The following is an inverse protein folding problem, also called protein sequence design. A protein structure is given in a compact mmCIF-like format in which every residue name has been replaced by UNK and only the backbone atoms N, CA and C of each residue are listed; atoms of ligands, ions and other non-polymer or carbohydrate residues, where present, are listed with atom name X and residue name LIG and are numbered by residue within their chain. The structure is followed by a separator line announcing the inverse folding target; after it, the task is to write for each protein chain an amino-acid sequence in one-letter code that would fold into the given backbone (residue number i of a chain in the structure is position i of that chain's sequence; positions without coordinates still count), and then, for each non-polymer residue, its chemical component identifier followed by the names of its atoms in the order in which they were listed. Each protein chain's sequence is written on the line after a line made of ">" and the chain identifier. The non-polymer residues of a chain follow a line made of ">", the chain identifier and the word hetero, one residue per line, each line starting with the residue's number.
data_IF_907061950228
#
_entry.id   IF_907061950228
#
_cell.length_a   1.000
_cell.length_b   1.000
_cell.length_c   1.000
_cell.angle_alpha   90.00
_cell.angle_beta   90.00
_cell.angle_gamma   90.00
#
_symmetry.space_group_name_H-M   'P 1'
#
loop_
_entity.id
_entity.type
_entity.pdbx_description
1 polymer ?
#
# COMPACT_ATOMS: atom_id res chain seq x y z
N UNK A 1 -42.23 36.98 35.60
CA UNK A 1 -41.13 37.55 36.10
C UNK A 1 -39.87 36.93 35.82
N UNK A 2 -40.13 37.35 34.09
CA UNK A 2 -38.53 36.87 33.23
C UNK A 2 -37.24 37.84 34.29
N UNK A 3 -35.90 37.16 34.56
CA UNK A 3 -34.98 38.03 35.07
C UNK A 3 -34.15 37.71 33.24
N UNK A 4 -33.88 39.26 32.86
CA UNK A 4 -32.30 38.89 31.42
C UNK A 4 -31.36 39.69 32.40
N UNK A 5 -30.46 38.75 31.90
CA UNK A 5 -28.75 39.11 32.00
C UNK A 5 -28.54 39.43 31.00
N UNK A 6 -28.38 40.88 31.17
CA UNK A 6 -27.17 40.99 29.96
C UNK A 6 -25.83 40.50 30.51
N UNK A 7 -25.16 39.84 29.95
CA UNK A 7 -23.37 40.12 29.46
C UNK A 7 -23.02 40.70 28.92
N UNK A 8 -22.22 41.69 29.50
CA UNK A 8 -21.38 42.72 28.66
C UNK A 8 -20.29 42.04 27.81
N UNK A 9 -20.20 42.39 26.57
CA UNK A 9 -19.26 41.59 26.19
C UNK A 9 -17.55 42.50 25.88
N UNK A 10 -16.63 42.24 26.82
CA UNK A 10 -15.38 43.31 27.19
C UNK A 10 -14.93 42.56 25.69
N UNK A 11 -14.89 43.54 24.85
CA UNK A 11 -13.46 43.30 24.17
C UNK A 11 -12.22 43.75 24.29
N UNK A 12 -11.30 42.48 24.61
CA UNK A 12 -10.39 42.55 24.78
C UNK A 12 -9.52 42.81 23.37
N UNK A 13 -9.13 44.03 22.71
CA UNK A 13 -8.25 44.38 21.70
C UNK A 13 -6.19 43.40 21.79
N UNK A 14 -6.45 42.31 21.34
CA UNK A 14 -5.13 41.65 21.78
C UNK A 14 -4.29 42.91 20.49
N UNK A 15 -3.19 43.16 21.16
CA UNK A 15 -2.45 43.78 20.00
C UNK A 15 -2.14 42.85 18.77
N UNK A 16 -1.78 43.06 17.92
CA UNK A 16 -1.10 42.05 17.02
C UNK A 16 0.56 42.36 16.97
N UNK A 17 0.72 41.46 17.88
CA UNK A 17 1.65 41.15 18.17
C UNK A 17 2.68 40.06 17.38
N UNK A 18 3.28 40.42 16.30
CA UNK A 18 3.98 39.47 15.19
C UNK A 18 3.95 38.45 15.21
N UNK A 19 3.39 37.41 14.86
CA UNK A 19 3.68 35.85 13.87
C UNK A 19 5.42 36.11 13.73
N UNK A 20 6.06 35.62 14.70
CA UNK A 20 7.73 35.78 14.23
C UNK A 20 7.85 34.95 13.12
N UNK A 21 8.04 34.87 12.27
CA UNK A 21 8.03 34.52 10.97
C UNK A 21 9.59 33.17 11.60
N UNK A 22 9.09 32.14 12.01
CA UNK A 22 10.02 30.93 11.72
C UNK A 22 11.02 30.92 11.13
N UNK A 23 12.32 31.02 12.00
CA UNK A 23 13.17 30.99 10.36
C UNK A 23 13.31 29.51 9.91
N UNK A 24 13.77 29.66 8.82
CA UNK A 24 13.51 28.26 7.65
C UNK A 24 14.39 27.38 8.40
N UNK A 25 13.22 26.72 8.48
CA UNK A 25 14.20 25.22 8.91
C UNK A 25 15.70 24.42 7.83
N UNK A 26 16.53 25.19 8.74
CA UNK A 26 18.04 24.59 8.26
C UNK A 26 17.45 23.09 7.10
N UNK A 27 18.08 23.58 6.19
CA UNK A 27 18.47 22.44 5.53
C UNK A 27 19.08 20.89 5.35
N UNK A 28 18.42 19.48 6.07
CA UNK A 28 19.55 18.70 5.96
C UNK A 28 20.67 18.29 4.94
N UNK A 29 21.78 18.12 5.02
CA UNK A 29 22.78 17.73 4.05
C UNK A 29 22.19 16.49 3.78
N UNK A 30 22.60 16.00 2.79
CA UNK A 30 22.34 14.73 2.37
C UNK A 30 23.25 13.16 3.57
N UNK A 31 23.89 13.53 3.89
CA UNK A 31 24.52 13.00 4.76
C UNK A 31 23.77 12.45 6.09
N UNK A 32 23.34 14.08 6.57
CA UNK A 32 22.48 13.91 8.06
C UNK A 32 21.20 13.42 7.47
N UNK A 33 20.42 13.39 6.48
CA UNK A 33 19.23 12.95 6.08
C UNK A 33 19.31 11.53 5.85
N UNK A 34 20.71 10.70 5.29
CA UNK A 34 20.91 9.87 5.33
C UNK A 34 21.34 8.90 6.90
N UNK A 35 22.17 9.64 7.54
CA UNK A 35 21.93 8.84 8.85
C UNK A 35 20.79 9.20 9.86
N UNK A 36 20.14 10.29 9.85
CA UNK A 36 19.05 10.19 10.68
C UNK A 36 18.09 9.01 10.20
N UNK A 37 17.84 8.82 8.63
CA UNK A 37 17.15 7.68 8.36
C UNK A 37 17.15 6.12 8.71
N UNK A 38 18.72 5.69 8.79
CA UNK A 38 19.71 4.98 9.47
C UNK A 38 18.93 4.25 10.33
N UNK A 39 19.50 5.48 11.32
CA UNK A 39 18.77 5.35 12.98
C UNK A 39 17.69 4.90 13.21
N UNK A 40 17.01 4.81 12.08
CA UNK A 40 15.40 4.43 12.21
C UNK A 40 14.97 3.07 12.41
N UNK A 41 15.86 2.75 10.90
CA UNK A 41 16.22 1.31 10.36
C UNK A 41 17.06 0.50 11.16
N UNK A 42 17.77 0.85 11.93
CA UNK A 42 18.40 -0.03 12.53
C UNK A 42 17.64 -0.80 14.07
N UNK A 43 16.83 -0.09 14.05
CA UNK A 43 15.63 -0.65 15.11
C UNK A 43 14.86 -1.90 14.54
N UNK A 44 14.67 -1.73 13.09
CA UNK A 44 14.21 -2.77 12.34
C UNK A 44 15.12 -4.34 12.22
N UNK A 45 15.36 -5.24 13.12
CA UNK A 45 16.46 -6.09 12.80
C UNK A 45 15.97 -7.19 12.19
N UNK A 46 16.91 -7.98 11.31
CA UNK A 46 17.01 -8.98 10.65
C UNK A 46 16.87 -8.35 8.93
N UNK A 47 15.59 -8.02 7.98
CA UNK A 47 16.00 -7.70 6.75
C UNK A 47 15.20 -6.46 6.45
N UNK A 48 15.34 -5.33 6.05
CA UNK A 48 14.68 -4.17 6.49
C UNK A 48 14.88 -3.01 5.15
N UNK A 49 14.02 -2.95 4.07
CA UNK A 49 14.68 -2.30 3.03
C UNK A 49 13.56 -0.39 3.06
N UNK A 50 13.70 0.12 2.20
CA UNK A 50 13.10 1.80 2.14
C UNK A 50 13.41 2.15 0.75
N UNK A 51 12.72 2.80 0.85
CA UNK A 51 12.78 3.98 -1.07
C UNK A 51 12.34 5.07 -0.90
N UNK A 52 12.64 6.16 -0.93
CA UNK A 52 12.00 7.58 -0.76
C UNK A 52 12.51 7.83 -2.10
N UNK A 53 11.61 8.29 -2.92
CA UNK A 53 11.51 8.67 -4.46
C UNK A 53 10.73 10.45 -4.24
N UNK A 54 11.21 10.82 -5.78
CA UNK A 54 10.75 11.84 -5.86
C UNK A 54 9.84 11.61 -7.55
N UNK A 55 8.51 11.91 -7.72
CA UNK A 55 7.99 11.52 -9.07
C UNK A 55 8.41 12.93 -10.11
N UNK A 56 9.07 12.47 -10.96
CA UNK A 56 8.84 13.24 -12.13
C UNK A 56 8.35 12.88 -13.19
N UNK A 57 8.25 13.54 -14.18
CA UNK A 57 7.53 13.23 -15.81
C UNK A 57 8.38 12.28 -16.53
N UNK A 58 9.88 12.00 -16.25
CA UNK A 58 10.67 11.21 -16.55
C UNK A 58 10.70 10.07 -15.93
N UNK A 59 9.72 9.73 -14.69
CA UNK A 59 9.43 8.60 -13.84
C UNK A 59 9.88 9.23 -12.24
N UNK A 60 10.66 8.11 -11.36
CA UNK A 60 10.95 8.13 -10.24
C UNK A 60 12.06 8.24 -9.86
N UNK A 61 12.40 9.34 -9.32
CA UNK A 61 13.83 9.86 -8.86
C UNK A 61 14.19 9.27 -7.30
N UNK A 62 15.59 9.00 -6.99
CA UNK A 62 15.63 8.24 -5.77
C UNK A 62 16.44 9.45 -5.14
N UNK A 63 15.72 9.49 -3.94
CA UNK A 63 15.93 10.62 -2.61
C UNK A 63 16.85 10.10 -1.88
N UNK A 64 16.38 8.70 -1.78
CA UNK A 64 16.90 7.48 -0.31
C UNK A 64 16.29 6.41 -0.51
N UNK A 65 17.59 5.56 -0.92
CA UNK A 65 17.08 4.36 -0.70
C UNK A 65 18.29 3.20 -0.15
N UNK A 66 17.73 2.46 0.64
CA UNK A 66 18.45 1.11 1.38
C UNK A 66 17.62 -0.30 1.18
N UNK A 67 18.39 -1.41 0.60
CA UNK A 67 18.47 -2.58 -0.07
C UNK A 67 17.21 -2.51 -0.79
N UNK A 68 17.04 -1.15 -2.00
CA UNK A 68 15.77 -0.57 -2.79
C UNK A 68 15.47 -1.84 -3.97
N UNK A 69 16.48 -2.27 -3.98
CA UNK A 69 16.75 -3.32 -5.31
C UNK A 69 16.31 -5.01 -4.80
N UNK A 70 16.55 -5.29 -3.37
CA UNK A 70 16.45 -6.10 -3.02
C UNK A 70 14.91 -6.99 -3.24
N UNK A 71 14.55 -8.09 -2.89
CA UNK A 71 13.73 -8.49 -3.28
C UNK A 71 13.05 -9.18 -1.57
N UNK A 72 11.66 -8.41 -1.54
CA UNK A 72 11.00 -8.27 -0.07
C UNK A 72 9.92 -9.46 -0.54
N UNK A 73 9.41 -10.49 0.63
CA UNK A 73 7.73 -10.79 0.74
C UNK A 73 6.79 -9.14 1.37
N UNK A 74 5.98 -9.37 0.41
CA UNK A 74 5.41 -7.70 0.47
C UNK A 74 3.89 -8.03 1.04
N UNK A 75 3.38 -8.97 1.43
CA UNK A 75 1.88 -9.34 1.75
C UNK A 75 0.90 -8.50 0.75
N UNK A 76 -0.07 -8.03 1.58
CA UNK A 76 -1.20 -8.02 0.87
C UNK A 76 -1.14 -6.11 0.01
N UNK A 77 0.40 -5.75 -0.38
CA UNK A 77 0.37 -4.77 -1.10
C UNK A 77 0.66 -4.93 -2.71
N UNK A 78 0.56 -6.39 -2.76
CA UNK A 78 0.28 -6.86 -4.22
C UNK A 78 -0.82 -6.76 -4.60
N UNK A 79 -2.11 -6.01 -3.74
CA UNK A 79 -3.30 -5.35 -4.25
C UNK A 79 -3.11 -4.29 -5.05
N UNK A 80 -2.23 -3.34 -5.32
CA UNK A 80 -2.06 -2.40 -5.57
C UNK A 80 -1.96 -2.94 -7.33
N UNK A 81 -1.41 -4.11 -7.65
CA UNK A 81 -1.58 -4.78 -8.95
C UNK A 81 -2.68 -5.17 -9.56
N UNK A 82 -3.74 -5.66 -8.78
CA UNK A 82 -5.06 -6.15 -8.61
C UNK A 82 -5.81 -4.55 -8.98
N UNK A 83 -5.52 -3.73 -8.39
CA UNK A 83 -5.83 -1.94 -8.54
C UNK A 83 -5.76 -1.47 -9.80
N UNK A 84 -4.49 -1.68 -10.16
CA UNK A 84 -4.23 -1.30 -11.45
C UNK A 84 -4.89 -1.90 -12.21
N UNK A 85 -4.96 -3.31 -12.48
CA UNK A 85 -5.60 -3.70 -13.50
C UNK A 85 -7.02 -3.48 -13.39
N UNK A 86 -7.90 -2.99 -12.60
CA UNK A 86 -9.42 -2.54 -12.58
C UNK A 86 -8.73 -1.23 -12.94
N UNK A 87 -7.82 -0.28 -12.88
CA UNK A 87 -7.71 1.08 -13.41
C UNK A 87 -7.47 0.73 -14.77
N UNK A 88 -7.10 -0.25 -15.31
CA UNK A 88 -6.62 0.00 -16.97
C UNK A 88 -8.01 -0.07 -17.46
N UNK A 89 -8.97 -1.64 -16.95
CA UNK A 89 -10.23 -1.62 -17.20
C UNK A 89 -11.39 -0.27 -17.58
N UNK A 90 -11.35 0.13 -16.14
CA UNK A 90 -12.12 1.70 -15.94
C UNK A 90 -11.54 2.80 -17.38
N UNK A 91 -10.69 2.83 -17.70
CA UNK A 91 -9.69 3.80 -18.42
C UNK A 91 -10.19 3.18 -19.65
N UNK A 92 -10.07 1.96 -20.12
CA UNK A 92 -10.28 1.30 -21.47
C UNK A 92 -12.36 1.31 -21.66
N UNK A 93 -12.66 2.19 -20.44
CA UNK A 93 -13.99 2.09 -20.55
C UNK A 93 -14.73 0.65 -21.11
N UNK A 94 -13.76 -0.60 -20.70
CA UNK A 94 -14.42 -2.23 -20.34
C UNK A 94 -14.84 -2.59 -19.65
N UNK A 95 -14.77 -1.22 -18.57
CA UNK A 95 -15.81 -1.83 -17.02
C UNK A 95 -16.27 -0.61 -16.38
N UNK A 96 -17.19 -0.29 -15.73
CA UNK A 96 -17.34 1.02 -15.01
C UNK A 96 -17.26 0.68 -13.33
N UNK A 97 -17.28 1.56 -12.81
CA UNK A 97 -17.36 1.68 -11.30
C UNK A 97 -18.31 1.19 -10.37
N UNK A 98 -19.41 1.41 -11.49
CA UNK A 98 -20.63 1.17 -10.47
C UNK A 98 -21.32 -0.29 -11.09
N UNK A 99 -20.41 -0.74 -12.08
CA UNK A 99 -20.94 -2.23 -11.94
C UNK A 99 -20.54 -3.05 -11.13
N UNK A 100 -21.88 -4.52 -11.11
CA UNK A 100 -21.93 -4.90 -10.40
C UNK A 100 -21.51 -6.46 -10.41
N UNK A 101 -21.05 -7.06 -9.26
CA UNK A 101 -20.85 -8.69 -8.94
C UNK A 101 -21.46 -9.51 -7.76
N UNK A 102 -22.18 -10.28 -7.97
CA UNK A 102 -22.35 -11.26 -6.93
C UNK A 102 -21.30 -11.40 -6.21
N UNK A 103 -21.41 -11.38 -4.64
CA UNK A 103 -20.43 -11.95 -3.57
C UNK A 103 -20.80 -13.55 -3.58
N UNK A 104 -19.53 -14.71 -4.06
CA UNK A 104 -19.89 -15.95 -4.49
C UNK A 104 -18.99 -16.37 -3.20
N UNK A 105 -19.11 -18.12 -2.83
CA UNK A 105 -18.35 -18.40 -1.69
C UNK A 105 -17.60 -19.25 -1.98
N UNK A 106 -17.30 -18.95 -3.16
CA UNK A 106 -16.19 -19.47 -3.91
C UNK A 106 -15.17 -18.56 -3.55
N UNK A 107 -15.18 -17.14 -3.33
CA UNK A 107 -13.69 -16.16 -3.52
C UNK A 107 -14.01 -15.84 -2.12
N UNK A 108 -14.54 -16.60 -1.36
CA UNK A 108 -13.78 -16.04 0.29
C UNK A 108 -12.67 -15.99 0.59
N UNK A 109 -11.93 -15.30 1.02
CA UNK A 109 -9.96 -14.90 0.88
C UNK A 109 -10.50 -14.62 2.59
N UNK A 110 -9.26 -15.91 3.21
CA UNK A 110 -8.77 -16.16 4.73
C UNK A 110 -7.47 -15.60 4.63
N UNK A 111 -7.49 -14.68 5.93
CA UNK A 111 -8.24 -14.94 6.96
C UNK A 111 -9.45 -14.31 7.38
N UNK A 112 -10.26 -14.33 8.05
CA UNK A 112 -11.80 -13.89 7.95
C UNK A 112 -11.61 -12.30 8.25
N UNK A 113 -12.34 -11.58 7.20
CA UNK A 113 -12.52 -10.48 6.58
C UNK A 113 -13.75 -9.55 6.30
N UNK A 114 -14.16 -8.61 6.88
CA UNK A 114 -15.67 -7.81 6.70
C UNK A 114 -16.31 -8.44 5.36
N UNK A 115 -15.88 -8.40 4.94
CA UNK A 115 -16.73 -9.12 3.47
C UNK A 115 -17.41 -10.63 3.27
N UNK A 116 -16.44 -11.57 4.78
CA UNK A 116 -17.00 -12.79 4.47
C UNK A 116 -18.14 -13.07 5.28
N UNK A 117 -18.85 -11.74 5.96
CA UNK A 117 -19.87 -11.48 6.90
C UNK A 117 -20.83 -11.49 6.00
N UNK A 118 -20.91 -11.03 4.57
CA UNK A 118 -21.87 -10.81 3.87
C UNK A 118 -22.65 -11.56 3.33
N UNK A 119 -23.69 -10.86 3.31
CA UNK A 119 -25.05 -12.34 2.98
C UNK A 119 -24.37 -12.99 1.07
N UNK A 120 -24.12 -14.17 0.92
CA UNK A 120 -24.02 -14.38 -0.08
C UNK A 120 -24.72 -13.85 -1.37
N UNK A 121 -24.51 -13.95 -2.32
CA UNK A 121 -25.53 -13.88 -3.45
C UNK A 121 -26.13 -12.27 -3.53
N UNK A 122 -25.59 -11.34 -2.67
CA UNK A 122 -25.44 -9.95 -2.70
C UNK A 122 -24.73 -9.00 -3.42
N UNK A 123 -25.43 -8.32 -4.38
CA UNK A 123 -24.72 -7.00 -5.95
C UNK A 123 -23.92 -6.46 -5.07
N UNK A 124 -22.38 -6.20 -5.82
CA UNK A 124 -21.86 -5.49 -5.00
C UNK A 124 -20.58 -5.02 -6.40
N UNK A 125 -20.35 -3.32 -6.08
CA UNK A 125 -19.86 -2.83 -7.24
C UNK A 125 -18.19 -2.50 -6.68
N UNK A 126 -18.15 -2.56 -8.18
CA UNK A 126 -16.49 -2.90 -8.68
C UNK A 126 -15.83 -1.67 -7.76
N UNK A 127 -16.36 -0.78 -7.19
CA UNK A 127 -15.81 1.12 -6.58
C UNK A 127 -15.84 0.09 -5.08
N UNK A 128 -16.68 -0.70 -4.56
CA UNK A 128 -16.82 -1.27 -3.12
C UNK A 128 -15.77 -2.27 -2.91
N UNK A 129 -15.62 -3.34 -3.99
CA UNK A 129 -14.46 -4.02 -3.55
C UNK A 129 -13.11 -3.47 -3.63
N UNK A 130 -13.13 -2.34 -4.69
CA UNK A 130 -11.94 -1.76 -4.99
C UNK A 130 -11.34 -1.17 -2.86
N UNK A 131 -12.73 -0.65 -3.12
CA UNK A 131 -12.55 0.09 -1.48
C UNK A 131 -12.20 -0.90 -0.53
N UNK A 132 -12.73 -1.82 -0.03
CA UNK A 132 -12.50 -2.75 0.89
C UNK A 132 -11.11 -3.21 0.68
N UNK A 133 -10.98 -3.63 -0.59
CA UNK A 133 -9.70 -4.39 -0.67
C UNK A 133 -8.09 -3.30 -0.76
N UNK A 134 -8.63 -2.44 -0.68
CA UNK A 134 -7.53 -1.37 -0.15
C UNK A 134 -7.46 -0.60 0.94
N UNK A 135 -8.70 -0.49 1.51
CA UNK A 135 -8.33 0.30 2.32
C UNK A 135 -8.64 0.10 3.95
N UNK A 136 -9.18 -1.65 4.20
CA UNK A 136 -8.97 -2.37 4.80
C UNK A 136 -8.45 -4.22 4.87
N UNK A 137 -8.02 -3.70 3.80
CA UNK A 137 -7.00 -5.31 3.02
C UNK A 137 -7.95 -6.11 2.81
N UNK A 138 -9.37 -6.14 2.77
CA UNK A 138 -10.02 -6.98 2.39
C UNK A 138 -10.10 -8.67 1.28
N UNK A 139 -9.85 -9.63 2.28
CA UNK A 139 -8.81 -10.84 1.20
C UNK A 139 -10.11 -11.29 0.42
N UNK A 140 -11.93 -11.09 0.54
CA UNK A 140 -12.82 -11.52 -0.22
C UNK A 140 -12.75 -10.74 -1.17
N UNK A 141 -12.70 -9.12 -0.92
CA UNK A 141 -12.90 -8.48 -2.01
C UNK A 141 -12.10 -8.26 -3.36
N UNK A 142 -10.37 -9.01 -2.53
CA UNK A 142 -9.24 -9.59 -3.17
C UNK A 142 -9.51 -9.98 -4.16
N UNK A 143 -10.16 -11.54 -3.71
CA UNK A 143 -10.38 -12.72 -4.53
C UNK A 143 -11.10 -12.51 -5.20
N UNK A 144 -12.42 -12.13 -5.11
CA UNK A 144 -13.28 -11.17 -6.18
C UNK A 144 -13.01 -10.73 -7.10
N UNK A 145 -12.19 -9.54 -7.10
CA UNK A 145 -11.88 -8.73 -8.24
C UNK A 145 -11.04 -9.67 -8.59
N UNK A 146 -9.81 -10.33 -8.29
CA UNK A 146 -8.78 -11.19 -9.19
C UNK A 146 -9.19 -12.34 -10.17
N UNK A 147 -10.35 -12.92 -9.56
CA UNK A 147 -11.54 -13.41 -10.66
C UNK A 147 -12.05 -13.04 -11.62
N UNK A 148 -12.36 -11.95 -10.97
CA UNK A 148 -13.17 -10.60 -12.12
C UNK A 148 -11.99 -10.21 -13.22
N UNK A 149 -10.86 -10.02 -12.63
CA UNK A 149 -10.06 -9.54 -14.16
C UNK A 149 -9.17 -10.78 -14.41
N UNK A 150 -9.31 -11.75 -13.89
CA UNK A 150 -8.25 -12.78 -14.13
C UNK A 150 -7.27 -12.73 -13.64
N UNK A 151 -6.40 -13.81 -13.65
CA UNK A 151 -4.99 -13.81 -12.96
C UNK A 151 -3.60 -13.37 -13.65
N UNK A 152 -4.22 -13.66 -15.15
CA UNK A 152 -2.78 -13.40 -16.37
C UNK A 152 -3.45 -12.19 -16.47
N UNK A 153 -4.44 -11.71 -16.50
CA UNK A 153 -4.10 -9.99 -16.86
C UNK A 153 -3.47 -9.38 -15.67
N UNK A 154 -3.77 -9.48 -14.48
CA UNK A 154 -2.81 -8.94 -13.24
C UNK A 154 -1.79 -9.22 -13.32
N UNK A 155 -1.12 -10.27 -13.86
CA UNK A 155 0.31 -11.06 -13.74
C UNK A 155 0.59 -9.57 -15.32
N UNK A 156 0.11 -9.48 -16.58
CA UNK A 156 0.32 -8.81 -17.44
C UNK A 156 0.59 -7.75 -17.01
N UNK A 157 -0.55 -7.02 -15.91
CA UNK A 157 -0.67 -5.41 -15.65
C UNK A 157 0.67 -5.04 -14.93
N UNK A 158 1.15 -6.33 -13.76
CA UNK A 158 2.24 -5.96 -13.01
C UNK A 158 3.46 -5.58 -13.85
N UNK A 159 3.74 -6.04 -14.65
CA UNK A 159 4.67 -5.59 -15.79
C UNK A 159 4.55 -4.17 -16.47
N UNK A 160 3.45 -3.76 -16.64
CA UNK A 160 3.04 -2.76 -17.19
C UNK A 160 3.44 -1.61 -16.20
N UNK A 161 3.29 -1.50 -15.07
CA UNK A 161 3.40 -1.11 -14.17
C UNK A 161 4.67 -0.89 -13.50
N UNK A 162 5.48 -1.71 -14.23
CA UNK A 162 7.25 -1.34 -14.03
C UNK A 162 7.52 -2.60 -12.85
N UNK A 163 7.23 -3.73 -12.30
CA UNK A 163 7.73 -5.12 -12.06
C UNK A 163 8.50 -5.34 -12.86
N UNK A 164 10.01 -5.84 -12.19
CA UNK A 164 10.81 -5.94 -13.69
C UNK A 164 11.13 -7.76 -13.37
N UNK A 165 10.73 -8.65 -12.16
CA UNK A 165 10.85 -10.10 -11.97
C UNK A 165 9.12 -10.09 -11.60
N UNK A 166 8.45 -10.51 -13.01
CA UNK A 166 7.31 -10.58 -12.57
C UNK A 166 6.92 -12.25 -12.17
N UNK A 167 8.29 -13.15 -12.78
CA UNK A 167 8.18 -14.58 -12.33
C UNK A 167 8.40 -14.99 -11.07
N UNK A 168 8.61 -14.11 -10.03
CA UNK A 168 8.48 -13.98 -8.75
C UNK A 168 7.06 -14.45 -8.01
N UNK A 169 6.29 -13.73 -9.01
CA UNK A 169 4.32 -13.81 -8.49
C UNK A 169 4.19 -14.94 -10.11
N UNK A 170 4.48 -15.79 -10.57
CA UNK A 170 3.70 -16.41 -11.09
C UNK A 170 3.61 -17.73 -11.19
N UNK A 171 2.47 -18.43 -10.55
CA UNK A 171 1.30 -17.99 -10.85
C UNK A 171 0.88 -16.99 -9.93
N UNK A 172 0.02 -15.71 -9.61
CA UNK A 172 -0.28 -14.91 -9.04
C UNK A 172 -1.41 -15.69 -7.99
N UNK A 173 -0.60 -15.73 -7.00
CA UNK A 173 -1.94 -16.21 -5.67
C UNK A 173 -3.02 -15.39 -5.80
N UNK A 174 -4.38 -15.91 -5.11
CA UNK A 174 -5.42 -15.62 -4.84
C UNK A 174 -4.74 -15.84 -2.93
N UNK A 175 -5.91 -15.00 -2.24
CA UNK A 175 -5.55 -15.01 -1.15
C UNK A 175 -5.93 -16.30 -0.49
N UNK A 176 -6.99 -16.76 -0.67
CA UNK A 176 -7.15 -18.31 -0.74
C UNK A 176 -6.29 -19.61 -0.95
N UNK A 177 -5.69 -19.28 -1.98
CA UNK A 177 -4.81 -20.22 -2.83
C UNK A 177 -3.09 -20.25 -1.58
N UNK A 178 -3.23 -19.18 -1.39
CA UNK A 178 -1.67 -18.78 -0.34
C UNK A 178 -2.12 -19.70 0.70
N UNK A 179 -3.12 -19.55 1.38
CA UNK A 179 -3.59 -20.04 2.79
C UNK A 179 -3.30 -21.56 2.49
N UNK A 180 -4.00 -22.20 1.48
CA UNK A 180 -4.54 -23.84 1.04
C UNK A 180 -2.67 -23.90 0.79
N UNK A 181 -1.92 -23.24 0.34
CA UNK A 181 -0.81 -23.82 0.16
C UNK A 181 0.13 -23.96 1.36
N UNK A 182 -0.39 -23.04 2.44
CA UNK A 182 0.17 -23.15 3.79
C UNK A 182 -0.50 -24.17 4.56
N UNK A 183 -1.62 -24.08 4.45
CA UNK A 183 -2.55 -24.99 5.45
C UNK A 183 -1.09 -26.36 6.25
N UNK A 184 -1.63 -25.86 7.52
CA UNK A 184 -0.71 -26.74 8.54
C UNK A 184 -1.53 -28.25 8.87
N UNK A 185 -2.46 -28.58 8.52
CA UNK A 185 -3.12 -29.41 8.12
C UNK A 185 -2.98 -30.48 7.37
N UNK A 186 -2.11 -29.48 5.99
CA UNK A 186 -1.74 -30.42 4.70
C UNK A 186 -0.41 -29.42 4.54
N UNK A 187 0.75 -29.82 5.23
CA UNK A 187 2.16 -29.29 4.79
C UNK A 187 2.97 -29.58 3.87
N UNK A 188 2.36 -30.62 3.38
CA UNK A 188 2.78 -31.25 2.07
C UNK A 188 2.90 -30.55 0.94
N UNK A 189 1.60 -29.53 0.81
CA UNK A 189 1.32 -28.71 -0.24
C UNK A 189 2.51 -27.50 -0.38
N UNK A 190 2.75 -26.84 0.63
CA UNK A 190 3.89 -26.29 0.55
C UNK A 190 4.89 -26.63 0.28
N UNK A 191 5.35 -27.92 0.70
CA UNK A 191 6.49 -28.41 0.04
C UNK A 191 6.88 -28.96 -1.47
N UNK A 192 5.57 -29.12 -1.78
CA UNK A 192 4.69 -29.45 -3.10
C UNK A 192 5.24 -28.47 -3.73
N UNK A 193 4.89 -27.40 -3.71
CA UNK A 193 4.61 -26.22 -4.32
C UNK A 193 5.78 -25.88 -4.44
N UNK A 194 6.69 -25.50 -4.13
CA UNK A 194 7.90 -25.20 -3.71
C UNK A 194 8.95 -25.87 -5.08
N UNK A 195 8.80 -27.19 -4.64
CA UNK A 195 9.65 -27.97 -6.30
C UNK A 195 9.19 -27.86 -7.42
N UNK A 196 8.02 -27.33 -7.74
CA UNK A 196 7.48 -26.78 -9.14
C UNK A 196 8.01 -25.51 -9.89
N UNK A 197 7.69 -25.57 -10.88
CA UNK A 197 7.87 -24.79 -11.97
C UNK A 197 6.91 -23.72 -12.32
N UNK A 198 6.65 -23.27 -13.28
CA UNK A 198 5.15 -22.02 -13.25
C UNK A 198 4.03 -23.49 -14.09
N UNK A 199 4.47 -23.80 -14.40
CA UNK A 199 3.50 -24.78 -14.94
C UNK A 199 2.74 -25.90 -14.17
N UNK A 200 3.81 -26.57 -13.76
CA UNK A 200 3.35 -27.24 -12.54
C UNK A 200 2.20 -26.58 -11.38
N UNK A 201 3.12 -24.91 -11.11
CA UNK A 201 2.37 -24.40 -10.19
C UNK A 201 0.54 -23.96 -10.66
N UNK A 202 0.48 -23.35 -11.70
CA UNK A 202 -0.58 -23.20 -12.32
C UNK A 202 -1.31 -24.58 -12.37
N UNK A 203 -1.08 -26.20 -12.72
CA UNK A 203 -1.76 -27.53 -12.48
C UNK A 203 -1.87 -27.32 -11.04
N UNK A 204 -0.66 -27.83 -10.21
CA UNK A 204 -1.09 -27.42 -8.67
C UNK A 204 -2.47 -27.17 -8.29
N UNK A 205 -2.59 -25.59 -8.60
CA UNK A 205 -3.46 -24.57 -8.19
C UNK A 205 -4.96 -25.25 -8.57
N UNK A 206 -4.79 -25.45 -10.36
CA UNK A 206 -6.21 -26.15 -10.66
C UNK A 206 -6.59 -27.67 -9.69
N UNK A 207 -6.08 -27.52 -9.13
CA UNK A 207 -5.90 -29.16 -8.61
C UNK A 207 -6.40 -28.74 -7.13
N UNK A 208 -6.48 -27.88 -6.53
CA UNK A 208 -6.67 -27.22 -5.26
C UNK A 208 -7.93 -26.13 -5.65
N UNK A 209 -8.79 -25.96 -6.40
CA UNK A 209 -9.85 -24.98 -6.58
C UNK A 209 -10.98 -25.25 -6.25
N UNK A 210 -11.34 -26.51 -5.83
CA UNK A 210 -12.28 -27.32 -5.50
C UNK A 210 -12.39 -27.40 -3.76
N UNK A 211 -11.22 -26.87 -2.84
CA UNK A 211 -11.33 -27.48 -1.42
C UNK A 211 -12.18 -26.17 -1.10
N UNK A 212 -13.36 -25.97 0.00
CA UNK A 212 -14.21 -25.34 -0.07
C UNK A 212 -14.29 -25.08 1.54
N UNK A 213 -13.46 -25.80 2.31
CA UNK A 213 -13.09 -25.49 3.95
C UNK A 213 -12.52 -24.33 4.58
N UNK A 214 -13.10 -23.24 3.78
CA UNK A 214 -11.97 -21.88 3.98
C UNK A 214 -11.66 -21.65 5.99
N UNK A 215 -12.96 -21.86 6.12
CA UNK A 215 -13.43 -21.41 7.45
C UNK A 215 -12.70 -21.88 8.65
N UNK A 216 -12.16 -23.22 8.65
CA UNK A 216 -11.02 -23.90 9.02
C UNK A 216 -9.77 -23.97 8.50
N UNK A 217 -9.28 -23.03 7.98
CA UNK A 217 -7.78 -23.27 7.58
C UNK A 217 -7.19 -22.78 8.35
N UNK A 218 -6.07 -23.31 8.98
CA UNK A 218 -4.81 -23.06 10.18
C UNK A 218 -3.81 -23.21 9.43
N UNK A 219 -3.91 -21.73 8.64
CA UNK A 219 -2.29 -21.92 7.93
C UNK A 219 -0.59 -20.87 8.42
N UNK A 220 0.21 -21.22 8.14
CA UNK A 220 1.61 -20.90 8.69
C UNK A 220 1.72 -19.22 7.83
N UNK A 221 1.23 -18.38 8.90
CA UNK A 221 1.76 -16.57 8.95
C UNK A 221 3.18 -16.69 8.87
N UNK A 222 4.26 -17.60 9.35
CA UNK A 222 5.56 -17.29 9.23
C UNK A 222 6.08 -17.75 8.21
N UNK A 223 5.43 -18.51 7.15
CA UNK A 223 6.18 -19.20 6.25
C UNK A 223 5.97 -17.79 4.82
N UNK A 224 7.32 -17.08 4.44
CA UNK A 224 6.98 -16.19 3.32
C UNK A 224 7.71 -16.12 2.52
N UNK A 225 8.73 -17.35 2.37
CA UNK A 225 9.45 -17.78 1.13
C UNK A 225 8.95 -18.26 -0.11
N UNK A 226 8.19 -19.27 0.04
CA UNK A 226 7.31 -20.12 -1.14
C UNK A 226 6.22 -19.41 -1.66
N UNK A 227 4.90 -19.38 -0.84
CA UNK A 227 3.68 -19.11 -1.43
C UNK A 227 3.17 -17.85 -0.80
N UNK A 228 3.96 -16.80 -1.13
CA UNK A 228 3.82 -15.39 -0.89
C UNK A 228 3.62 -14.37 -2.51
N UNK A 229 3.54 -12.84 -1.88
CA UNK A 229 3.74 -11.94 -3.14
C UNK A 229 5.27 -11.10 -3.08
N UNK A 230 5.85 -10.90 -4.17
CA UNK A 230 7.02 -10.65 -4.13
C UNK A 230 7.29 -9.42 -4.82
N UNK A 231 8.09 -8.14 -4.22
CA UNK A 231 8.02 -7.27 -5.01
C UNK A 231 9.57 -6.50 -4.72
N UNK A 232 10.59 -5.45 -5.43
CA UNK A 232 11.90 -4.84 -4.49
C UNK A 232 10.42 -3.41 -4.41
N UNK A 233 11.64 -2.10 -3.40
CA UNK A 233 10.77 -0.86 -3.18
C UNK A 233 10.70 0.29 -4.11
N UNK A 234 11.65 -0.29 -5.48
CA UNK A 234 12.11 0.50 -7.06
C UNK A 234 10.24 0.01 -8.10
N UNK A 235 10.26 -1.21 -7.52
CA UNK A 235 9.05 -1.90 -8.73
C UNK A 235 8.01 -1.45 -7.78
N UNK A 236 7.86 -0.99 -6.94
CA UNK A 236 6.59 -0.67 -6.10
C UNK A 236 6.15 1.00 -6.35
N UNK A 237 7.74 1.65 -6.51
CA UNK A 237 7.37 3.28 -6.52
C UNK A 237 7.46 3.33 -8.48
N UNK A 238 7.11 2.68 -9.25
CA UNK A 238 7.10 2.71 -10.80
C UNK A 238 5.31 1.97 -10.86
N UNK A 239 5.24 1.14 -9.59
CA UNK A 239 3.87 0.98 -9.73
C UNK A 239 2.77 1.93 -9.18
N UNK A 240 3.18 3.10 -7.97
CA UNK A 240 2.36 3.75 -7.58
C UNK A 240 2.48 4.76 -8.84
N UNK A 241 3.71 5.18 -9.04
CA UNK A 241 3.99 6.43 -10.07
C UNK A 241 2.82 6.01 -11.30
N UNK A 242 2.91 4.59 -11.91
CA UNK A 242 2.07 4.74 -12.84
C UNK A 242 0.77 4.31 -12.25
N UNK A 243 0.04 4.35 -11.42
CA UNK A 243 -1.49 4.76 -10.64
C UNK A 243 -1.64 6.38 -10.28
N UNK A 244 -0.48 7.35 -9.89
CA UNK A 244 -0.75 8.03 -9.83
C UNK A 244 -0.99 8.83 -11.83
N UNK A 245 -0.24 8.62 -12.53
CA UNK A 245 -0.69 8.76 -13.83
C UNK A 245 -1.86 8.61 -14.84
N UNK A 246 -2.65 7.39 -14.30
CA UNK A 246 -3.64 6.21 -14.31
C UNK A 246 -5.18 6.77 -13.93
N UNK A 247 -4.50 7.73 -12.82
CA UNK A 247 -5.87 8.10 -11.93
C UNK A 247 -5.50 9.54 -11.93
N UNK A 248 -5.52 10.05 -12.78
CA UNK A 248 -5.42 11.76 -12.73
C UNK A 248 -7.13 12.41 -12.83
N UNK A 249 -7.22 13.38 -12.10
CA UNK A 249 -8.74 14.13 -12.33
C UNK A 249 -9.58 14.17 -13.26
N UNK A 250 -9.41 14.01 -14.77
CA UNK A 250 -9.54 13.70 -15.94
C UNK A 250 -9.49 12.22 -16.59
N UNK A 251 -9.42 11.50 -15.80
CA UNK A 251 -9.16 10.13 -15.92
C UNK A 251 -10.35 9.48 -15.42
N UNK A 252 -11.52 8.15 -15.91
CA UNK A 252 -12.29 7.76 -15.83
C UNK A 252 -11.89 7.09 -14.04
N UNK A 253 -11.04 6.35 -14.10
CA UNK A 253 -11.09 5.62 -13.19
C UNK A 253 -9.97 7.03 -11.42
N UNK A 254 -10.47 8.16 -11.78
CA UNK A 254 -9.77 8.89 -10.82
C UNK A 254 -10.14 8.67 -9.63
N UNK A 255 -11.30 8.22 -9.18
CA UNK A 255 -11.87 8.22 -7.84
C UNK A 255 -10.85 6.47 -7.20
N UNK A 256 -10.20 5.68 -7.95
CA UNK A 256 -9.38 4.86 -7.73
C UNK A 256 -8.53 5.49 -6.54
N UNK A 257 -7.71 6.49 -7.08
CA UNK A 257 -6.96 7.05 -6.37
C UNK A 257 -7.41 7.47 -4.74
N UNK A 258 -8.75 8.49 -4.79
CA UNK A 258 -9.54 8.13 -3.73
C UNK A 258 -9.53 7.21 -2.48
N UNK A 259 -9.46 6.02 -2.87
CA UNK A 259 -9.76 4.67 -2.79
C UNK A 259 -8.49 4.28 -1.89
N UNK A 260 -7.11 4.87 -2.57
CA UNK A 260 -5.83 4.56 -1.48
C UNK A 260 -5.57 5.78 -0.20
N UNK A 261 -6.63 6.91 -0.37
CA UNK A 261 -6.19 8.15 0.72
C UNK A 261 -7.59 7.78 2.01
N UNK A 262 -8.47 6.79 1.88
CA UNK A 262 -9.09 6.18 2.73
C UNK A 262 -8.15 5.92 4.57
N UNK A 263 -7.74 5.07 4.61
CA UNK A 263 -6.54 5.07 5.61
C UNK A 263 -5.16 4.76 5.17
N UNK A 264 -4.45 5.84 6.05
CA UNK A 264 -3.06 6.28 5.62
C UNK A 264 -1.65 5.65 6.44
N UNK A 265 -2.37 5.05 7.86
CA UNK A 265 -1.36 4.46 8.46
C UNK A 265 0.00 5.49 9.16
N UNK A 266 -0.24 6.83 8.55
CA UNK A 266 0.78 7.86 8.72
C UNK A 266 0.01 8.91 9.58
N UNK A 267 0.64 9.17 10.38
CA UNK A 267 0.62 10.81 11.07
C UNK A 267 1.23 11.73 10.31
N UNK A 268 0.54 13.07 9.69
CA UNK A 268 0.84 13.88 8.75
C UNK A 268 -0.14 15.15 9.00
N UNK A 269 0.80 16.30 8.59
CA UNK A 269 0.19 17.83 8.48
C UNK A 269 -0.78 17.58 7.03
N UNK A 270 -1.98 17.76 7.43
CA UNK A 270 -3.25 17.85 5.75
C UNK A 270 -2.38 18.87 5.02
N UNK A 271 -2.15 20.23 5.77
CA UNK A 271 -1.78 21.09 5.00
C UNK A 271 -0.73 20.92 4.29
N UNK A 272 0.21 20.40 4.80
CA UNK A 272 1.58 20.03 3.66
C UNK A 272 1.35 19.31 3.05
N UNK A 273 0.55 18.03 3.45
CA UNK A 273 0.64 17.23 2.53
C UNK A 273 -1.15 16.91 2.52
N UNK A 274 -1.82 17.60 1.07
CA UNK A 274 -3.19 17.33 0.70
C UNK A 274 -3.32 16.19 -0.10
N UNK A 275 -2.90 15.30 -0.06
CA UNK A 275 -2.63 13.62 -0.25
C UNK A 275 -1.70 12.66 0.11
N UNK A 276 -2.17 11.83 0.82
CA UNK A 276 -1.81 11.00 1.21
C UNK A 276 -2.22 9.49 0.89
N UNK A 277 -1.99 8.96 -0.21
CA UNK A 277 -2.50 7.35 -0.69
C UNK A 277 -1.34 6.25 0.05
N UNK A 278 -2.29 4.82 0.51
CA UNK A 278 -1.56 4.03 1.18
C UNK A 278 -2.13 2.53 0.88
N UNK A 279 -1.12 1.47 0.83
CA UNK A 279 -1.59 0.39 1.06
C UNK A 279 -0.24 -0.36 1.68
N UNK A 280 -0.61 -1.25 2.69
CA UNK A 280 0.15 -1.73 3.76
C UNK A 280 -0.45 -3.60 3.29
N UNK A 281 0.73 -4.38 3.69
CA UNK A 281 0.81 -5.97 4.16
C UNK A 281 1.90 -6.22 5.45
N UNK A 282 0.89 -7.27 6.24
CA UNK A 282 1.61 -7.57 7.48
C UNK A 282 1.24 -9.11 7.28
N UNK A 283 2.17 -10.27 7.93
CA UNK A 283 1.85 -11.41 8.50
C UNK A 283 2.83 -11.06 9.85
N UNK A 284 3.36 -12.51 10.24
CA UNK A 284 3.69 -12.68 11.52
C UNK A 284 5.13 -12.27 11.38
N UNK A 285 5.79 -12.33 10.47
CA UNK A 285 7.39 -12.33 9.96
C UNK A 285 7.43 -10.93 9.11
N UNK A 286 6.31 -10.48 8.27
CA UNK A 286 6.31 -9.48 7.29
C UNK A 286 5.77 -8.67 7.43
N UNK A 287 6.32 -6.90 7.78
CA UNK A 287 5.54 -5.85 7.18
C UNK A 287 5.60 -4.99 6.30
N UNK A 288 5.34 -4.46 5.41
CA UNK A 288 5.37 -4.02 3.97
C UNK A 288 4.28 -2.56 3.87
N UNK A 289 4.71 -1.60 4.02
CA UNK A 289 4.09 -0.09 3.54
C UNK A 289 4.44 0.39 2.27
N UNK A 290 3.40 1.05 1.51
CA UNK A 290 3.76 1.80 -0.04
C UNK A 290 2.87 3.07 0.22
N UNK A 291 3.49 3.91 0.37
CA UNK A 291 2.67 5.62 0.62
C UNK A 291 2.61 6.04 -0.84
N UNK A 292 1.64 6.99 -1.63
CA UNK A 292 1.79 7.96 -2.35
C UNK A 292 1.44 9.39 -2.01
N UNK A 293 2.41 10.08 -2.06
CA UNK A 293 2.41 11.53 -1.19
C UNK A 293 1.92 12.38 -2.22
N UNK A 294 1.41 13.56 -2.06
CA UNK A 294 1.43 15.06 -2.90
C UNK A 294 1.78 15.90 -1.75
N UNK A 295 2.98 16.83 -1.85
CA UNK A 295 3.01 17.78 -1.08
C UNK A 295 2.50 19.16 -1.51
N UNK A 296 2.21 20.30 -0.57
CA UNK A 296 1.59 21.33 -1.09
C UNK A 296 2.36 22.08 -2.20
N UNK A 297 3.64 22.09 -2.69
CA UNK A 297 4.12 22.72 -3.52
C UNK A 297 3.27 21.94 -4.85
N UNK A 298 2.93 21.06 -4.96
CA UNK A 298 2.50 20.16 -6.25
C UNK A 298 3.40 19.10 -6.36
N UNK A 299 4.55 18.82 -5.86
CA UNK A 299 5.26 17.46 -6.30
C UNK A 299 5.01 16.38 -5.72
N UNK A 300 5.11 15.72 -6.29
CA UNK A 300 5.07 13.54 -5.65
C UNK A 300 6.00 13.15 -4.93
N UNK A 301 5.85 12.13 -4.48
CA UNK A 301 6.59 11.07 -4.01
C UNK A 301 5.93 9.62 -3.61
N UNK A 302 7.18 9.27 -3.51
CA UNK A 302 7.13 7.51 -2.84
C UNK A 302 7.71 7.42 -1.90
N UNK A 303 7.17 6.89 -0.84
CA UNK A 303 7.70 6.15 0.32
C UNK A 303 7.46 4.96 0.25
N UNK A 304 8.51 3.87 0.34
CA UNK A 304 8.08 2.81 1.27
C UNK A 304 8.84 2.45 1.98
N UNK A 305 8.53 1.24 3.18
CA UNK A 305 8.70 0.53 3.74
C UNK A 305 8.69 -0.46 4.12
N UNK A 306 9.81 -1.79 4.28
CA UNK A 306 9.74 -3.41 4.10
C UNK A 306 10.86 -3.79 5.56
N UNK A 307 9.65 -4.72 5.90
CA UNK A 307 10.57 -5.09 6.94
C UNK A 307 10.18 -6.83 7.30
N UNK A 308 11.20 -8.03 6.50
CA UNK A 308 11.02 -9.38 6.44
C UNK A 308 12.24 -9.66 7.46
N UNK A 309 11.61 -10.17 8.64
CA UNK A 309 11.99 -11.11 9.31
C UNK A 309 12.22 -12.65 9.85
N UNK A 310 13.41 -13.56 9.29
CA UNK A 310 13.23 -14.66 9.46
C UNK A 310 13.12 -15.44 10.74
N UNK A 311 13.71 -14.91 11.67
CA UNK A 311 13.88 -15.54 12.72
C UNK A 311 12.78 -15.57 13.89
N UNK A 312 12.73 -13.98 13.85
CA UNK A 312 11.41 -13.73 14.79
C UNK A 312 10.38 -12.83 14.38
N UNK A 313 9.06 -12.83 15.38
CA UNK A 313 7.56 -12.52 14.73
C UNK A 313 8.32 -10.72 14.89
N UNK A 314 7.75 -10.19 13.47
CA UNK A 314 7.74 -8.33 13.24
C UNK A 314 7.15 -7.58 14.38
N UNK A 315 6.88 -6.76 14.71
CA UNK A 315 5.78 -5.97 15.62
C UNK A 315 5.15 -4.61 14.63
N UNK A 316 4.48 -4.38 14.92
CA UNK A 316 3.32 -2.83 14.29
C UNK A 316 3.99 -2.06 15.15
N UNK A 317 3.86 -2.06 16.31
CA UNK A 317 4.65 -0.93 16.95
C UNK A 317 6.09 -0.54 16.33
N UNK A 318 6.98 -1.49 16.33
CA UNK A 318 8.69 -0.64 16.02
C UNK A 318 8.36 -0.55 14.29
N UNK A 319 7.77 -1.40 13.62
CA UNK A 319 7.20 -0.37 12.29
C UNK A 319 7.17 1.25 12.09
N UNK A 320 5.60 1.32 13.53
CA UNK A 320 4.98 2.50 13.29
C UNK A 320 6.01 3.41 13.59
N UNK A 321 6.99 3.15 14.75
CA UNK A 321 7.86 3.96 15.45
C UNK A 321 8.81 4.57 14.28
N UNK A 322 9.25 3.41 13.80
CA UNK A 322 10.57 3.55 12.28
C UNK A 322 10.08 4.49 11.64
N UNK A 323 8.84 4.30 11.19
CA UNK A 323 7.78 4.53 9.90
C UNK A 323 7.82 6.43 10.17
N UNK A 324 7.36 6.71 11.59
CA UNK A 324 6.88 8.03 11.81
C UNK A 324 8.24 8.72 11.92
N UNK A 325 9.41 8.32 12.48
CA UNK A 325 11.07 8.70 12.38
C UNK A 325 11.16 9.01 11.06
N UNK A 326 11.00 8.16 10.45
CA UNK A 326 11.66 8.47 8.39
C UNK A 326 11.00 9.41 8.19
N UNK A 327 9.63 9.51 8.44
CA UNK A 327 8.43 10.18 7.62
C UNK A 327 8.79 11.48 8.14
N UNK A 328 9.36 11.90 9.28
CA UNK A 328 9.78 12.92 10.24
C UNK A 328 10.66 13.77 9.75
N UNK A 329 11.40 12.94 9.07
CA UNK A 329 13.38 13.57 8.27
C UNK A 329 13.12 13.84 7.08
N UNK A 330 11.61 13.22 6.82
CA UNK A 330 11.13 13.09 4.85
C UNK A 330 10.25 14.47 4.63
N UNK A 331 9.18 14.82 5.42
CA UNK A 331 8.83 15.70 5.87
C UNK A 331 9.73 16.78 6.42
N UNK A 332 10.73 17.43 7.13
CA UNK A 332 11.39 18.48 7.64
C UNK A 332 12.54 18.59 5.74
N UNK A 333 12.88 17.51 4.97
CA UNK A 333 13.67 17.70 4.40
C UNK A 333 12.61 18.52 2.67
N UNK A 334 11.14 17.70 2.55
CA UNK A 334 10.79 18.57 1.60
C UNK A 334 10.14 19.43 1.86
N UNK A 335 9.76 20.07 2.98
CA UNK A 335 9.53 21.35 3.30
C UNK A 335 10.52 22.18 3.47
N UNK A 336 11.76 21.86 3.37
CA UNK A 336 12.88 22.95 3.14
C UNK A 336 13.24 23.41 1.91
N UNK A 337 12.90 22.05 1.38
CA UNK A 337 13.60 22.38 -0.53
C UNK A 337 12.37 23.50 -0.84
N UNK A 338 10.93 22.88 -0.36
CA UNK A 338 10.00 23.46 -1.26
C UNK A 338 9.98 25.25 -0.64
N UNK A 339 10.84 25.69 0.62
CA UNK A 339 10.92 27.06 0.77
C UNK A 339 11.66 27.98 0.45
N UNK A 340 13.11 27.13 -0.25
CA UNK A 340 13.80 27.58 -1.18
C UNK A 340 13.56 27.95 -2.31
N UNK A 341 13.07 26.78 -2.90
CA UNK A 341 11.97 26.95 -4.21
C UNK A 341 11.49 28.34 -4.51
N UNK A 342 10.25 28.36 -3.61
CA UNK A 342 9.89 29.66 -3.13
C UNK A 342 10.67 31.09 -3.00
N UNK A 343 11.25 30.95 -2.58
CA UNK A 343 12.47 32.52 -2.50
C UNK A 343 13.69 32.39 -3.31
N UNK A 344 13.93 31.48 -4.22
CA UNK A 344 14.31 31.39 -5.51
C UNK A 344 13.51 31.99 -6.81
N UNK A 345 11.92 32.09 -6.32
CA UNK A 345 11.64 32.66 -7.96
C UNK A 345 11.63 34.36 -7.75
N UNK A 346 11.66 34.55 -8.90
CA UNK A 346 12.08 36.46 -8.65
C UNK A 346 10.45 36.87 -8.56
#
# INVERSE_FOLDING_TARGET
>A
MTVVLLLASALLAGDPQAAAEAAPAERLTREQVEAQIQTHLDKLPGHSGMLWTELTDDGPVVKYGRHEQERFAVGSTFKLFILGALVDEVNAHRRRLDDTMLLDPRWIGPPHSEMSDWPMGSPVTLNTLALKMISISDNTATDHLLHLLGRRRVERQMVVMGHQHPEWNRPLLFTREMAMIRDKVVPEREEQYRKLDEAGRRKFLDGIADVRDYEKLDFDTRSYDVAEWFARPVDMARALDWLRRNTGDDQPAALLRAVMAVETKLEYDREQWPYVGFKGGSEDRLIAGNWLLRHRNGRWYTFHLYWNSPDEDVTEKAMIEALQGIFGVIDKQVASEAAQDQASKP
#
